data_IF_657715505628
#
_entry.id   IF_657715505628
#
_cell.length_a   1.000
_cell.length_b   1.000
_cell.length_c   1.000
_cell.angle_alpha   90.00
_cell.angle_beta   90.00
_cell.angle_gamma   90.00
#
_symmetry.space_group_name_H-M   'P 1'
#
loop_
_entity.id
_entity.type
_entity.pdbx_description
1 polymer ?
#
# COMPACT_ATOMS: atom_id res chain seq x y z
N UNK A 1 -9.58 -6.69 -2.27
CA UNK A 1 -9.43 -5.08 -1.79
C UNK A 1 -8.01 -5.45 -1.13
N UNK A 2 -7.47 -6.25 -0.35
CA UNK A 2 -5.95 -6.37 0.36
C UNK A 2 -4.57 -5.91 -0.28
N UNK A 3 -4.91 -7.03 -1.58
CA UNK A 3 -3.72 -6.55 -3.10
C UNK A 3 -2.95 -5.60 -3.22
N UNK A 4 -4.59 -4.02 -3.46
CA UNK A 4 -4.09 -2.70 -4.07
C UNK A 4 -3.26 -1.72 -2.52
N UNK A 5 -4.08 -2.65 -1.49
CA UNK A 5 -3.37 -1.93 0.05
C UNK A 5 -1.60 -2.30 0.24
N UNK A 6 -1.64 -3.15 -0.20
CA UNK A 6 -0.11 -3.58 0.26
C UNK A 6 0.30 -3.15 -1.01
N UNK A 7 0.40 -2.69 -2.47
CA UNK A 7 1.16 -2.24 -3.17
C UNK A 7 1.01 -0.84 -2.93
N UNK A 8 -0.10 0.05 -2.51
CA UNK A 8 -0.27 1.12 -1.94
C UNK A 8 1.08 1.47 -1.15
N UNK A 9 0.94 0.78 -0.38
CA UNK A 9 1.95 0.70 0.67
C UNK A 9 3.64 0.79 0.19
N UNK A 10 3.70 -0.35 0.12
CA UNK A 10 4.46 -0.72 -1.14
C UNK A 10 5.52 0.69 -1.96
N UNK A 11 4.59 1.02 -2.77
CA UNK A 11 4.97 2.27 -3.70
C UNK A 11 5.21 3.69 -2.61
N UNK A 12 4.56 3.95 -1.91
CA UNK A 12 4.81 5.02 -0.75
C UNK A 12 5.45 5.35 0.37
N UNK A 13 5.75 3.81 0.39
CA UNK A 13 7.06 3.91 1.66
C UNK A 13 7.87 3.19 0.86
N UNK A 14 8.13 2.77 0.22
CA UNK A 14 9.88 1.71 -0.56
C UNK A 14 10.62 2.90 -0.62
N UNK A 15 10.41 4.02 -1.61
CA UNK A 15 11.44 5.24 -1.65
C UNK A 15 11.70 6.08 -0.86
N UNK A 16 10.79 6.50 0.10
CA UNK A 16 11.49 7.55 1.11
C UNK A 16 12.21 6.68 2.39
N UNK A 17 11.78 5.34 2.53
CA UNK A 17 12.68 4.48 3.42
C UNK A 17 14.53 4.59 2.78
N UNK A 18 14.35 4.21 1.78
CA UNK A 18 15.03 4.14 0.77
C UNK A 18 16.21 5.40 0.86
N UNK A 19 15.58 6.84 0.62
CA UNK A 19 16.48 8.05 0.30
C UNK A 19 16.39 7.82 1.97
N UNK A 20 16.24 7.86 3.09
CA UNK A 20 16.54 8.38 4.25
C UNK A 20 18.18 7.50 5.03
N UNK A 21 18.58 5.80 4.67
CA UNK A 21 19.16 5.10 4.52
C UNK A 21 20.45 6.23 3.35
N UNK A 22 20.28 6.22 2.35
CA UNK A 22 20.87 7.24 1.74
C UNK A 22 21.62 8.27 2.10
N UNK A 23 20.49 9.16 2.48
CA UNK A 23 21.28 10.59 3.18
C UNK A 23 21.90 10.37 4.24
N UNK A 24 22.04 9.30 5.00
CA UNK A 24 22.67 9.01 6.24
C UNK A 24 23.82 8.88 6.08
N UNK A 25 24.11 7.62 4.81
CA UNK A 25 24.98 7.25 4.42
C UNK A 25 25.75 8.12 3.43
N UNK A 26 25.41 9.07 2.71
CA UNK A 26 26.06 10.20 2.00
C UNK A 26 26.68 11.28 2.57
N UNK A 27 25.76 11.68 3.89
CA UNK A 27 26.45 12.22 5.18
C UNK A 27 27.40 12.02 5.53
N UNK A 28 27.59 10.56 5.87
CA UNK A 28 29.17 10.05 6.65
C UNK A 28 29.86 10.00 6.01
N UNK A 29 29.78 9.62 4.47
CA UNK A 29 30.70 9.44 3.46
C UNK A 29 31.23 10.92 3.40
N UNK A 30 30.61 11.59 3.20
CA UNK A 30 30.78 12.96 3.06
C UNK A 30 31.85 13.78 4.00
N UNK A 31 31.57 13.89 5.00
CA UNK A 31 31.79 14.42 6.74
C UNK A 31 33.10 13.42 6.63
N UNK A 32 33.27 12.01 6.44
CA UNK A 32 34.32 11.30 6.81
C UNK A 32 35.51 11.95 5.45
N UNK A 33 35.06 12.18 4.10
CA UNK A 33 36.38 12.16 3.11
C UNK A 33 36.58 14.06 3.58
N UNK A 34 35.94 14.81 3.99
CA UNK A 34 36.00 15.87 4.32
C UNK A 34 37.22 16.05 5.61
N UNK A 35 37.08 15.45 6.54
CA UNK A 35 37.70 15.39 7.50
C UNK A 35 39.48 14.64 6.74
N UNK A 36 39.43 13.51 6.21
CA UNK A 36 40.67 13.12 5.42
C UNK A 36 41.19 13.91 5.00
N UNK A 37 40.15 14.96 4.29
CA UNK A 37 41.18 15.98 3.26
C UNK A 37 41.86 17.52 4.04
N UNK A 38 41.02 17.56 5.31
CA UNK A 38 41.94 18.45 5.92
C UNK A 38 43.20 18.06 6.61
N UNK A 39 42.98 16.79 6.93
CA UNK A 39 44.36 16.04 7.82
C UNK A 39 45.39 15.51 6.69
N UNK A 40 45.13 15.63 5.51
CA UNK A 40 46.06 15.30 4.27
C UNK A 40 45.29 15.79 2.93
N UNK A 41 45.65 17.13 2.91
CA UNK A 41 45.63 17.83 1.84
C UNK A 41 46.27 17.62 0.95
N UNK A 42 47.15 17.16 0.53
CA UNK A 42 47.97 16.56 -0.65
C UNK A 42 47.53 15.28 -1.23
N UNK A 43 46.48 14.57 -0.60
CA UNK A 43 45.87 12.98 -0.32
C UNK A 43 44.54 14.04 -1.54
N UNK A 44 43.90 14.74 -1.24
CA UNK A 44 42.53 15.48 -1.22
C UNK A 44 42.26 14.96 -2.68
N UNK A 45 42.59 15.45 -3.98
CA UNK A 45 42.07 14.55 -4.72
C UNK A 45 42.02 13.02 -5.14
N UNK A 46 42.71 12.05 -4.53
CA UNK A 46 42.30 10.76 -4.39
C UNK A 46 41.44 10.32 -3.31
N UNK A 47 41.65 11.17 -2.20
CA UNK A 47 39.70 11.13 -1.05
C UNK A 47 38.90 11.34 -1.69
N UNK A 48 39.02 12.99 -2.67
CA UNK A 48 37.53 12.99 -3.62
C UNK A 48 37.18 11.95 -4.47
N UNK A 49 38.21 11.53 -4.89
CA UNK A 49 37.75 10.14 -5.82
C UNK A 49 37.08 8.91 -5.55
N UNK A 50 37.55 8.39 -4.33
CA UNK A 50 37.30 7.44 -3.54
C UNK A 50 35.52 7.37 -3.01
N UNK A 51 35.81 8.99 -2.48
CA UNK A 51 34.24 9.58 -2.03
C UNK A 51 33.19 9.46 -3.27
N UNK A 52 33.51 9.92 -4.51
CA UNK A 52 32.81 9.79 -5.38
C UNK A 52 31.83 8.64 -6.34
N UNK A 53 33.22 7.73 -6.21
CA UNK A 53 32.58 6.29 -6.14
C UNK A 53 31.78 5.53 -5.47
N UNK A 54 32.22 5.94 -3.58
CA UNK A 54 30.98 5.52 -2.48
C UNK A 54 29.99 6.15 -2.87
N UNK A 55 29.82 7.72 -2.82
CA UNK A 55 28.04 8.02 -3.34
C UNK A 55 27.75 7.75 -4.28
N UNK A 56 28.36 7.53 -5.76
CA UNK A 56 27.59 6.93 -6.73
C UNK A 56 27.19 5.52 -6.53
N UNK A 57 27.95 4.49 -5.66
CA UNK A 57 27.31 3.57 -5.51
C UNK A 57 26.03 3.59 -4.39
N UNK A 58 26.04 4.69 -3.83
CA UNK A 58 24.90 4.60 -2.80
C UNK A 58 23.88 5.31 -3.43
N UNK A 59 24.00 6.31 -4.17
CA UNK A 59 23.15 6.79 -5.65
C UNK A 59 22.40 5.63 -6.22
N UNK A 60 23.51 4.37 -6.81
CA UNK A 60 22.59 4.00 -7.85
C UNK A 60 21.31 2.72 -7.25
N UNK A 61 21.44 2.40 -5.67
CA UNK A 61 20.27 1.65 -4.99
C UNK A 61 19.09 2.69 -4.88
N UNK A 62 19.52 4.08 -4.67
CA UNK A 62 18.43 4.77 -4.52
C UNK A 62 17.31 5.26 -5.73
N UNK A 63 18.39 5.08 -6.92
CA UNK A 63 17.96 5.11 -8.35
C UNK A 63 17.40 3.60 -8.86
N UNK A 64 17.72 2.54 -8.16
CA UNK A 64 17.24 1.37 -8.32
C UNK A 64 15.30 1.38 -7.67
N UNK A 65 15.25 2.00 -6.59
CA UNK A 65 14.12 2.34 -5.48
C UNK A 65 13.38 3.11 -6.50
N UNK A 66 13.77 4.20 -6.87
CA UNK A 66 12.98 5.14 -7.83
C UNK A 66 12.62 4.24 -9.12
N UNK A 67 13.27 3.80 -9.87
CA UNK A 67 13.04 2.90 -11.04
C UNK A 67 11.93 1.90 -10.77
N UNK A 68 11.80 1.06 -9.12
CA UNK A 68 10.91 0.30 -8.72
C UNK A 68 9.55 1.51 -8.69
N UNK A 69 9.89 2.22 -7.74
CA UNK A 69 8.61 3.23 -7.65
C UNK A 69 7.74 3.88 -8.97
N UNK A 70 8.49 3.96 -9.88
CA UNK A 70 7.52 4.00 -11.08
C UNK A 70 7.18 3.16 -11.93
N UNK A 71 7.86 1.82 -11.86
CA UNK A 71 7.00 0.60 -12.49
C UNK A 71 5.77 0.47 -11.61
N UNK A 72 5.48 0.46 -10.05
CA UNK A 72 4.30 0.34 -9.56
C UNK A 72 3.84 0.97 -9.00
N UNK A 73 4.10 2.45 -9.32
CA UNK A 73 3.26 3.39 -9.50
C UNK A 73 2.14 3.39 -10.67
N UNK A 74 2.77 2.94 -11.64
CA UNK A 74 1.66 2.43 -12.93
C UNK A 74 0.82 1.30 -12.67
N UNK A 75 1.02 0.68 -11.83
CA UNK A 75 -0.09 -0.51 -11.31
C UNK A 75 -1.48 0.05 -10.66
N UNK A 76 -1.13 0.96 -9.97
CA UNK A 76 -1.81 2.04 -9.15
C UNK A 76 -3.50 2.06 -9.82
N UNK A 77 -4.53 1.79 -9.72
CA UNK A 77 -5.68 2.27 -10.24
C UNK A 77 -5.86 3.71 -10.29
N UNK A 78 -6.82 4.33 -11.13
CA UNK A 78 -7.22 5.43 -10.81
C UNK A 78 -8.43 5.68 -9.93
N UNK A 79 -8.96 6.84 -9.48
CA UNK A 79 -9.53 7.24 -8.01
C UNK A 79 -11.19 6.57 -8.79
N UNK A 80 -11.24 7.03 -10.06
CA UNK A 80 -12.76 6.75 -10.27
C UNK A 80 -12.78 5.12 -10.56
N UNK A 81 -11.78 4.80 -10.96
CA UNK A 81 -12.16 2.92 -11.03
C UNK A 81 -11.88 2.28 -9.69
N UNK A 82 -11.47 2.74 -8.17
CA UNK A 82 -11.10 2.90 -7.20
C UNK A 82 -12.52 2.51 -6.55
N UNK A 83 -13.17 3.57 -6.67
CA UNK A 83 -14.63 3.89 -6.33
C UNK A 83 -15.43 2.67 -6.91
N UNK A 84 -15.60 3.16 -7.89
CA UNK A 84 -16.23 1.60 -8.89
C UNK A 84 -16.56 0.18 -8.68
N UNK A 85 -14.59 0.11 -7.90
CA UNK A 85 -14.54 -1.47 -7.49
C UNK A 85 -14.75 -1.60 -5.61
N UNK A 86 -14.80 -0.32 -5.30
CA UNK A 86 -15.47 -0.36 -3.81
C UNK A 86 -17.06 -0.76 -3.78
N UNK A 87 -17.74 0.26 -4.63
CA UNK A 87 -19.31 -0.13 -4.69
C UNK A 87 -19.76 -1.56 -5.71
N UNK A 88 -18.73 -2.00 -6.23
CA UNK A 88 -18.99 -3.11 -6.50
C UNK A 88 -19.00 -4.38 -5.99
N UNK A 89 -18.52 -4.26 -4.83
CA UNK A 89 -17.79 -5.03 -3.72
C UNK A 89 -19.04 -5.07 -2.93
N UNK A 90 -19.14 -3.66 -2.14
CA UNK A 90 -20.88 -3.57 -1.62
C UNK A 90 -21.68 -4.00 -1.80
N UNK A 91 -21.97 -4.19 -3.18
CA UNK A 91 -23.42 -4.61 -3.64
C UNK A 91 -23.14 -6.10 -3.83
N UNK A 92 -22.04 -6.66 -3.95
CA UNK A 92 -22.30 -8.14 -4.04
C UNK A 92 -22.25 -8.60 -2.04
N UNK A 93 -21.81 -7.90 -1.34
CA UNK A 93 -21.84 -8.47 0.10
C UNK A 93 -23.62 -8.18 0.49
N UNK A 94 -24.30 -7.73 -0.30
CA UNK A 94 -25.55 -7.13 -0.08
C UNK A 94 -26.86 -7.99 -0.77
N UNK A 95 -26.26 -8.72 -1.88
CA UNK A 95 -27.01 -9.26 -2.81
C UNK A 95 -26.62 -10.96 -1.66
N UNK A 96 -25.30 -11.28 -1.49
CA UNK A 96 -24.92 -12.62 -0.35
C UNK A 96 -25.74 -12.26 0.87
N UNK A 97 -26.16 -11.46 1.11
CA UNK A 97 -26.54 -11.05 2.64
C UNK A 97 -28.29 -11.58 2.49
N UNK A 98 -28.59 -10.86 1.27
CA UNK A 98 -30.12 -11.36 1.17
C UNK A 98 -30.81 -12.52 0.67
N UNK A 99 -29.14 -13.33 -0.23
CA UNK A 99 -29.49 -14.89 -0.03
C UNK A 99 -29.49 -15.49 1.01
N UNK A 100 -28.88 -14.90 1.95
CA UNK A 100 -28.21 -15.94 3.14
C UNK A 100 -29.66 -15.87 3.85
N UNK A 101 -30.79 -14.80 4.31
CA UNK A 101 -31.40 -14.22 4.95
C UNK A 101 -32.53 -15.09 4.35
N UNK A 102 -32.75 -15.18 2.95
CA UNK A 102 -33.51 -16.00 2.14
C UNK A 102 -33.55 -17.52 2.15
N UNK A 103 -32.30 -18.11 2.39
CA UNK A 103 -32.08 -19.22 2.69
C UNK A 103 -32.00 -19.83 3.95
N UNK A 104 -31.78 -18.86 4.95
CA UNK A 104 -31.70 -19.16 6.31
C UNK A 104 -33.44 -19.23 7.00
N UNK A 105 -34.56 -19.03 5.91
CA UNK A 105 -35.66 -18.59 6.03
C UNK A 105 -35.90 -18.00 7.61
N UNK A 106 -35.51 -16.52 7.53
CA UNK A 106 -36.64 -15.80 8.13
C UNK A 106 -37.88 -15.99 8.19
N UNK A 107 -38.49 -16.50 9.15
CA UNK A 107 -39.87 -16.78 9.15
C UNK A 107 -40.00 -15.24 9.13
N UNK A 108 -40.79 -14.97 8.31
CA UNK A 108 -41.76 -13.60 7.81
C UNK A 108 -42.84 -13.84 9.38
N UNK A 109 -42.48 -13.31 10.30
CA UNK A 109 -42.97 -13.22 11.60
C UNK A 109 -44.27 -12.34 11.05
N UNK A 110 -45.03 -12.34 10.57
CA UNK A 110 -46.39 -12.05 10.17
C UNK A 110 -46.66 -10.68 10.88
N UNK A 111 -46.82 -9.14 10.50
CA UNK A 111 -46.98 -8.27 11.17
C UNK A 111 -48.49 -7.98 11.94
N UNK A 112 -49.06 -9.04 11.86
CA UNK A 112 -50.51 -9.46 12.33
C UNK A 112 -50.58 -10.57 13.50
N UNK A 113 -49.37 -11.30 13.92
CA UNK A 113 -49.73 -12.12 15.21
C UNK A 113 -51.22 -12.16 15.49
N UNK A 114 -52.20 -13.19 14.69
CA UNK A 114 -53.30 -13.47 14.61
C UNK A 114 -52.96 -15.12 14.15
N UNK A 115 -52.88 -16.31 14.81
CA UNK A 115 -53.06 -17.83 14.88
C UNK A 115 -54.55 -18.02 14.34
N UNK A 116 -54.64 -18.24 13.21
CA UNK A 116 -55.34 -18.86 12.41
C UNK A 116 -56.14 -20.14 13.39
N UNK A 117 -57.05 -19.50 13.85
CA UNK A 117 -58.27 -20.37 14.58
C UNK A 117 -59.16 -21.44 13.63
N UNK A 118 -58.66 -22.65 13.94
CA UNK A 118 -59.25 -23.73 12.76
C UNK A 118 -60.96 -23.55 13.09
N UNK A 119 -61.46 -23.29 11.96
CA UNK A 119 -62.87 -23.13 11.44
C UNK A 119 -63.18 -24.95 11.14
N UNK A 120 -63.60 -25.73 11.78
CA UNK A 120 -63.66 -26.74 11.57
C UNK A 120 -65.43 -26.82 11.35
N UNK A 121 -65.96 -27.00 10.54
CA UNK A 121 -67.52 -27.54 10.70
C UNK A 121 -68.12 -28.17 11.40
N UNK A 122 -69.05 -27.99 12.30
CA UNK A 122 -70.33 -28.57 11.89
C UNK A 122 -71.66 -28.34 12.63
N UNK A 123 -72.94 -27.94 12.03
CA UNK A 123 -74.12 -28.13 12.68
C UNK A 123 -74.41 -27.04 13.97
#
# INVERSE_FOLDING_TARGET
MIYLAVLAFGVTLGLPIAVIFASTAQGKATSTALEGIARQPESSGKIQTAMIIGLALIESLVIYALLMFFILQAKLPEGDMLRGMIDAEAGKAQIEQVQENAANGVEMEDANGVEMEDAGENE
#
